data_IF_559414371620
#
_entry.id   IF_559414371620
#
_cell.length_a   1.000
_cell.length_b   1.000
_cell.length_c   1.000
_cell.angle_alpha   90.00
_cell.angle_beta   90.00
_cell.angle_gamma   90.00
#
_symmetry.space_group_name_H-M   'P 1'
#
loop_
_entity.id
_entity.type
_entity.pdbx_description
1 polymer ?
#
# COMPACT_ATOMS: atom_id res chain seq x y z
N UNK A 1 -4.54 -29.56 18.91
CA UNK A 1 -5.44 -28.62 18.67
C UNK A 1 -3.91 -27.18 18.29
N UNK A 2 -4.61 -26.59 17.01
CA UNK A 2 -3.44 -25.18 16.60
C UNK A 2 -3.85 -24.11 16.39
N UNK A 3 -3.35 -22.79 16.60
CA UNK A 3 -3.51 -21.32 16.58
C UNK A 3 -3.38 -21.28 15.29
N UNK A 4 -4.39 -20.66 14.57
CA UNK A 4 -4.71 -19.99 13.11
C UNK A 4 -4.66 -18.47 13.48
N UNK A 5 -3.74 -17.83 13.33
CA UNK A 5 -4.17 -15.81 13.42
C UNK A 5 -3.68 -15.32 11.76
N UNK A 6 -4.82 -14.62 11.80
CA UNK A 6 -4.20 -13.33 10.25
C UNK A 6 -4.59 -11.85 11.02
N UNK A 7 -3.32 -11.51 10.95
CA UNK A 7 -3.23 -10.21 10.85
C UNK A 7 -2.48 -9.85 11.81
N UNK A 8 -2.07 -8.23 12.21
CA UNK A 8 -0.69 -7.46 12.43
C UNK A 8 0.55 -8.24 13.09
N UNK A 9 1.68 -8.03 12.48
CA UNK A 9 2.74 -8.75 12.97
C UNK A 9 3.25 -8.44 14.41
N UNK A 10 2.87 -7.63 15.43
CA UNK A 10 2.77 -7.61 16.88
C UNK A 10 1.86 -7.82 17.13
N UNK A 11 0.83 -8.33 16.71
CA UNK A 11 -0.15 -9.30 17.66
C UNK A 11 0.08 -11.29 17.00
N UNK A 12 0.63 -11.19 15.96
CA UNK A 12 1.11 -12.51 15.43
C UNK A 12 1.99 -12.74 16.46
N UNK A 13 3.50 -11.98 16.89
CA UNK A 13 4.51 -12.08 18.08
C UNK A 13 3.76 -12.49 19.58
N UNK A 14 3.00 -11.63 19.96
CA UNK A 14 2.01 -11.85 21.46
C UNK A 14 1.45 -13.36 21.18
N UNK A 15 1.13 -13.76 20.22
CA UNK A 15 0.47 -14.94 20.00
C UNK A 15 1.53 -16.29 19.86
N UNK A 16 2.63 -16.06 19.44
CA UNK A 16 3.31 -17.43 19.75
C UNK A 16 4.35 -17.20 20.45
N UNK A 17 4.69 -16.53 21.47
CA UNK A 17 5.42 -16.21 22.36
C UNK A 17 3.97 -16.64 24.07
N UNK A 18 2.59 -16.24 23.47
CA UNK A 18 1.96 -17.02 25.04
C UNK A 18 1.84 -18.42 24.54
N UNK A 19 1.72 -18.90 22.83
CA UNK A 19 1.31 -19.98 22.66
C UNK A 19 2.85 -21.04 22.84
N UNK A 20 3.78 -20.90 22.99
CA UNK A 20 4.99 -21.73 23.30
C UNK A 20 5.64 -22.03 24.91
N UNK A 21 4.27 -21.45 25.59
CA UNK A 21 3.83 -21.72 26.99
C UNK A 21 3.45 -23.32 27.20
N UNK A 22 2.60 -23.57 26.27
CA UNK A 22 2.22 -24.16 26.52
C UNK A 22 2.25 -25.48 24.97
N UNK A 23 3.57 -24.93 24.15
CA UNK A 23 3.94 -26.22 23.27
C UNK A 23 2.51 -25.98 22.18
N UNK A 24 1.74 -24.96 21.72
CA UNK A 24 0.77 -25.03 20.99
C UNK A 24 1.54 -24.82 19.71
N UNK A 25 1.24 -25.64 18.66
CA UNK A 25 1.48 -25.26 17.16
C UNK A 25 0.86 -23.72 16.80
N UNK A 26 1.52 -23.09 16.02
CA UNK A 26 0.85 -21.49 15.29
C UNK A 26 0.99 -21.54 14.17
N UNK A 27 0.03 -21.02 13.18
CA UNK A 27 0.02 -20.37 11.60
C UNK A 27 0.21 -18.96 11.62
N UNK A 28 0.88 -18.16 11.56
CA UNK A 28 0.75 -16.71 11.64
C UNK A 28 0.58 -16.03 10.24
N UNK A 29 -0.79 -15.88 9.59
CA UNK A 29 -0.56 -15.01 8.12
C UNK A 29 -0.47 -13.32 8.57
N UNK A 30 0.91 -12.72 8.71
CA UNK A 30 1.06 -11.26 9.13
C UNK A 30 1.29 -10.28 8.16
N UNK A 31 1.38 -9.17 8.03
CA UNK A 31 1.85 -8.00 7.73
C UNK A 31 2.58 -8.07 7.01
N UNK A 32 2.58 -7.05 5.72
CA UNK A 32 3.70 -7.23 4.49
C UNK A 32 4.54 -5.98 3.70
N UNK A 33 5.40 -5.78 2.71
CA UNK A 33 5.40 -4.20 2.11
C UNK A 33 5.98 -5.20 0.46
N UNK A 34 4.60 -6.27 0.03
CA UNK A 34 5.17 -6.31 -0.76
C UNK A 34 5.67 -5.73 -2.22
N UNK A 35 6.56 -6.19 -3.19
CA UNK A 35 7.25 -5.72 -4.11
C UNK A 35 6.27 -6.25 -5.36
N UNK A 36 6.86 -5.42 -6.31
CA UNK A 36 6.67 -5.69 -7.94
C UNK A 36 7.27 -4.79 -8.82
N UNK A 37 7.86 -5.46 -9.43
CA UNK A 37 9.40 -5.70 -10.30
C UNK A 37 8.53 -5.49 -12.10
N UNK A 38 8.70 -4.57 -12.49
CA UNK A 38 8.30 -4.35 -13.73
C UNK A 38 9.94 -4.11 -14.74
N UNK A 39 9.45 -5.47 -15.54
CA UNK A 39 11.50 -5.51 -16.32
C UNK A 39 10.86 -4.37 -17.37
N UNK A 40 11.87 -3.92 -18.06
CA UNK A 40 11.72 -3.49 -19.70
C UNK A 40 10.99 -4.30 -20.91
N UNK A 41 10.88 -5.09 -20.80
CA UNK A 41 10.15 -6.32 -22.02
C UNK A 41 8.66 -6.27 -21.17
N UNK A 42 8.56 -5.83 -20.00
CA UNK A 42 6.71 -5.83 -20.06
C UNK A 42 6.03 -5.03 -20.31
N UNK A 43 4.97 -5.35 -20.64
CA UNK A 43 3.75 -4.21 -21.56
C UNK A 43 3.28 -3.34 -20.34
N UNK A 44 3.76 -1.99 -20.72
CA UNK A 44 3.39 -1.05 -19.53
C UNK A 44 2.10 -0.90 -19.39
N UNK A 45 1.44 -0.65 -20.21
CA UNK A 45 -0.37 -0.46 -20.13
C UNK A 45 -0.83 -1.83 -19.30
N UNK A 46 -0.70 -3.47 -19.54
CA UNK A 46 -0.63 -3.94 -18.35
C UNK A 46 -0.23 -3.74 -17.34
N UNK A 47 1.20 -3.87 -17.02
CA UNK A 47 1.99 -3.46 -15.97
C UNK A 47 1.76 -2.46 -14.81
N UNK A 48 1.03 -1.20 -15.43
CA UNK A 48 0.16 -0.13 -15.20
C UNK A 48 -1.41 -0.87 -14.58
N UNK A 49 -1.91 -1.53 -15.20
CA UNK A 49 -3.64 -2.08 -14.83
C UNK A 49 -3.05 -2.62 -13.37
N UNK A 50 -2.00 -3.80 -13.93
CA UNK A 50 -2.30 -4.75 -12.57
C UNK A 50 -1.44 -4.58 -11.33
N UNK A 51 -0.35 -3.05 -11.89
CA UNK A 51 0.12 -2.65 -10.41
C UNK A 51 -0.84 -1.44 -9.81
N UNK A 52 -1.70 -0.66 -10.70
CA UNK A 52 -3.20 0.25 -10.17
C UNK A 52 -3.77 -0.88 -8.80
N UNK A 53 -4.19 -2.11 -9.62
CA UNK A 53 -5.70 -2.89 -9.26
C UNK A 53 -4.60 -3.63 -8.03
N UNK A 54 -3.53 -4.26 -7.56
CA UNK A 54 -3.06 -4.67 -6.85
C UNK A 54 -2.67 -3.53 -5.74
N UNK A 55 -2.06 -1.91 -5.60
CA UNK A 55 -2.29 -1.71 -4.82
C UNK A 55 -3.30 -0.76 -4.09
N UNK A 56 -4.42 -0.64 -4.93
CA UNK A 56 -5.50 -0.15 -4.91
C UNK A 56 -6.85 -0.34 -4.08
N UNK A 57 -6.82 -2.13 -4.56
CA UNK A 57 -8.03 -2.82 -4.43
C UNK A 57 -8.58 -3.14 -3.21
N UNK A 58 -9.74 -2.53 -2.48
CA UNK A 58 -9.58 -2.75 -1.30
C UNK A 58 -9.44 -1.67 -0.08
N UNK A 59 -9.13 -0.17 -1.35
CA UNK A 59 -8.62 0.96 0.16
C UNK A 59 -6.78 0.32 0.23
N UNK A 60 -6.35 -1.24 -0.37
CA UNK A 60 -5.02 -1.69 0.05
C UNK A 60 -4.92 -1.91 1.05
N UNK A 61 -6.11 -2.44 1.93
CA UNK A 61 -6.27 -2.85 2.58
C UNK A 61 -6.31 -4.88 2.93
N UNK A 62 -4.82 -5.35 2.50
CA UNK A 62 -5.18 -6.74 1.73
C UNK A 62 -3.50 -7.03 2.54
N UNK A 63 -3.45 -8.03 2.99
CA UNK A 63 -2.08 -8.46 3.30
C UNK A 63 -0.83 -8.56 2.27
N UNK A 64 -1.52 -8.80 0.62
CA UNK A 64 -0.75 -9.19 -0.84
C UNK A 64 -0.95 -8.16 -1.31
N UNK A 65 -1.51 -6.43 -0.82
CA UNK A 65 -1.53 -5.50 -1.50
C UNK A 65 -0.03 -4.89 -1.99
N UNK A 66 -0.16 -4.35 -3.50
CA UNK A 66 1.39 -4.11 -4.17
C UNK A 66 1.63 -2.63 -3.22
N UNK A 67 2.85 -2.47 -2.48
CA UNK A 67 3.08 -1.33 -1.64
C UNK A 67 4.46 -0.78 -2.69
N UNK A 68 5.52 -1.63 -2.96
CA UNK A 68 6.50 -1.31 -3.62
C UNK A 68 6.36 -1.53 -5.10
N UNK A 69 6.49 -0.38 -6.20
CA UNK A 69 6.87 -1.41 -7.01
C UNK A 69 8.36 -0.15 -7.96
N UNK A 70 9.16 -1.40 -8.55
CA UNK A 70 10.46 -1.55 -8.53
C UNK A 70 10.45 -1.68 -10.19
N UNK A 71 10.82 -0.29 -11.08
CA UNK A 71 10.49 0.26 -12.73
C UNK A 71 12.17 0.18 -13.18
N UNK A 72 12.10 -0.86 -13.96
CA UNK A 72 13.58 -0.93 -14.70
C UNK A 72 13.69 0.49 -15.49
N UNK A 73 15.01 1.21 -15.21
CA UNK A 73 15.05 2.20 -15.54
C UNK A 73 14.89 3.27 -17.08
N UNK A 74 14.74 2.44 -17.95
CA UNK A 74 14.43 2.44 -19.77
C UNK A 74 13.39 3.06 -19.52
N UNK A 75 12.03 2.26 -19.02
CA UNK A 75 11.04 2.35 -19.10
C UNK A 75 10.34 3.30 -18.06
N UNK A 76 10.85 3.46 -17.05
CA UNK A 76 10.11 4.44 -15.71
C UNK A 76 9.72 5.54 -15.83
N UNK A 77 10.09 6.33 -16.91
CA UNK A 77 9.43 7.75 -17.24
C UNK A 77 8.16 7.51 -17.39
N UNK A 78 8.11 6.50 -18.76
CA UNK A 78 6.98 6.33 -19.42
C UNK A 78 5.53 5.37 -18.48
N UNK A 79 6.08 4.43 -17.74
CA UNK A 79 5.59 4.04 -16.57
C UNK A 79 4.69 4.86 -15.61
N UNK A 80 5.54 5.63 -15.11
CA UNK A 80 5.23 6.87 -13.87
C UNK A 80 4.12 7.20 -14.46
N UNK A 81 4.30 7.89 -15.89
CA UNK A 81 3.48 8.92 -16.29
C UNK A 81 2.02 8.42 -16.28
N UNK A 82 2.54 7.11 -16.89
CA UNK A 82 0.83 6.04 -16.96
C UNK A 82 -0.11 5.85 -15.66
N UNK A 83 1.00 5.79 -14.59
CA UNK A 83 0.61 5.32 -13.22
C UNK A 83 0.07 6.75 -12.29
N UNK A 84 0.32 7.53 -12.65
CA UNK A 84 0.04 8.78 -12.03
C UNK A 84 -1.39 9.12 -13.12
N UNK A 85 -1.48 8.82 -14.38
CA UNK A 85 -2.86 9.31 -14.91
C UNK A 85 -3.78 8.22 -14.37
N UNK A 86 -3.36 7.01 -14.51
CA UNK A 86 -4.05 5.86 -13.62
C UNK A 86 -4.72 6.09 -12.42
N UNK A 87 -3.98 6.53 -11.39
CA UNK A 87 -4.03 6.92 -10.30
C UNK A 87 -5.35 7.91 -9.90
N UNK A 88 -4.93 8.69 -10.85
CA UNK A 88 -5.85 10.49 -10.83
C UNK A 88 -7.63 9.50 -11.39
N UNK A 89 -7.31 8.72 -12.11
CA UNK A 89 -8.60 8.05 -12.92
C UNK A 89 -9.64 7.41 -11.69
N UNK A 90 -8.81 6.84 -10.22
CA UNK A 90 -9.89 6.34 -9.47
C UNK A 90 -10.27 7.29 -7.97
N UNK A 91 -11.33 6.62 -8.41
CA UNK A 91 -11.70 7.61 -6.85
C UNK A 91 -12.72 6.71 -5.59
N UNK A 92 -11.84 7.25 -4.54
CA UNK A 92 -12.75 6.82 -3.01
C UNK A 92 -13.85 7.50 -2.54
N UNK A 93 -14.72 6.91 -1.64
CA UNK A 93 -15.93 7.47 -0.94
C UNK A 93 -16.96 6.49 -0.96
N UNK A 94 -18.14 6.84 -0.77
CA UNK A 94 -19.46 6.53 -0.42
C UNK A 94 -19.64 5.07 -1.97
N UNK A 95 -19.28 4.15 -1.26
CA UNK A 95 -19.62 2.85 -2.10
C UNK A 95 -20.85 2.66 -3.16
N UNK A 96 -21.92 2.99 -2.56
CA UNK A 96 -23.43 2.94 -3.05
C UNK A 96 -23.62 4.52 -4.18
N UNK A 97 -22.40 5.53 -4.79
CA UNK A 97 -22.12 5.85 -5.66
C UNK A 97 -21.48 5.28 -6.20
N UNK A 98 -21.81 5.44 -7.85
CA UNK A 98 -21.03 4.61 -8.99
C UNK A 98 -19.40 5.09 -9.52
N UNK A 99 -19.52 5.89 -9.05
CA UNK A 99 -18.24 6.84 -9.55
C UNK A 99 -17.35 6.53 -8.80
N UNK A 100 -17.62 5.69 -7.27
CA UNK A 100 -16.14 5.88 -7.24
C UNK A 100 -16.33 4.02 -6.30
N UNK A 101 -15.38 3.85 -7.45
CA UNK A 101 -14.83 2.12 -7.34
C UNK A 101 -13.91 1.72 -6.16
N UNK A 102 -13.32 2.27 -5.09
CA UNK A 102 -12.71 2.34 -3.67
C UNK A 102 -13.97 2.28 -2.99
N UNK A 103 -13.73 1.80 -1.90
CA UNK A 103 -14.88 2.49 -0.63
C UNK A 103 -14.02 3.54 0.19
N UNK A 104 -14.20 3.38 1.51
CA UNK A 104 -13.21 4.29 2.65
C UNK A 104 -12.45 3.08 3.20
N UNK A 105 -11.51 3.68 4.02
CA UNK A 105 -10.36 2.89 4.95
C UNK A 105 -11.40 2.91 6.16
N UNK A 106 -10.66 1.21 7.29
CA UNK A 106 -11.48 1.15 8.23
C UNK A 106 -11.86 1.41 9.61
N UNK A 107 -10.58 2.63 9.29
CA UNK A 107 -10.80 3.35 10.66
C UNK A 107 -10.15 5.08 10.36
N UNK A 108 -10.41 5.69 11.34
CA UNK A 108 -9.96 7.25 11.43
C UNK A 108 -8.32 6.29 12.06
N UNK A 109 -8.38 5.54 12.63
CA UNK A 109 -6.99 5.70 13.38
C UNK A 109 -5.92 4.70 12.35
N UNK A 110 -6.55 4.23 11.11
CA UNK A 110 -5.78 3.90 9.75
C UNK A 110 -5.31 5.20 9.07
N UNK A 111 -6.51 6.01 8.84
CA UNK A 111 -6.61 7.30 8.29
C UNK A 111 -4.94 8.05 8.44
N UNK A 112 -5.33 8.32 10.06
CA UNK A 112 -4.38 9.20 10.37
C UNK A 112 -3.27 8.86 10.71
N UNK A 113 -2.98 7.51 10.87
CA UNK A 113 -1.54 6.85 10.88
C UNK A 113 -1.00 6.29 9.45
N UNK A 114 -1.92 6.74 8.23
CA UNK A 114 -1.05 7.07 6.79
C UNK A 114 -1.16 8.02 6.45
N UNK A 115 -1.69 9.36 6.62
CA UNK A 115 -1.60 10.79 6.82
C UNK A 115 -0.02 10.81 7.14
N UNK A 116 0.19 10.33 8.81
CA UNK A 116 1.86 10.76 9.13
C UNK A 116 2.63 9.87 8.22
N UNK A 117 2.65 8.77 7.77
CA UNK A 117 3.44 7.85 6.67
C UNK A 117 3.83 9.05 5.40
N UNK A 118 2.63 9.44 5.14
CA UNK A 118 2.73 10.17 4.03
C UNK A 118 3.29 11.45 3.80
N UNK A 119 3.21 12.19 5.04
CA UNK A 119 3.67 13.38 5.87
C UNK A 119 5.33 13.18 6.17
N UNK A 120 6.14 12.30 6.91
CA UNK A 120 7.30 12.18 7.22
C UNK A 120 7.89 11.98 5.73
N UNK A 121 7.06 11.01 4.60
CA UNK A 121 7.63 10.82 3.29
C UNK A 121 7.91 12.16 2.57
N UNK A 122 6.96 12.96 2.44
CA UNK A 122 7.23 14.25 1.46
C UNK A 122 7.54 14.94 2.50
N UNK A 123 7.71 15.33 3.54
CA UNK A 123 8.70 16.19 4.62
C UNK A 123 10.14 15.66 4.11
N UNK A 124 10.43 14.46 3.82
CA UNK A 124 11.91 13.92 3.85
C UNK A 124 12.54 14.24 2.27
N UNK A 125 11.24 14.81 1.14
CA UNK A 125 12.03 15.11 0.35
C UNK A 125 11.42 13.71 -0.86
N UNK A 126 10.05 13.03 -0.47
CA UNK A 126 9.34 12.43 -1.65
C UNK A 126 8.52 12.97 -2.58
N UNK A 127 8.08 12.59 -3.41
CA UNK A 127 7.05 13.21 -4.40
C UNK A 127 5.89 12.45 -4.21
N UNK A 128 4.78 13.83 -4.39
CA UNK A 128 3.15 13.21 -4.15
C UNK A 128 2.73 13.94 -5.27
N UNK A 129 2.79 13.64 -6.73
CA UNK A 129 1.92 14.38 -7.46
C UNK A 129 0.63 14.53 -8.04
N UNK A 130 0.45 13.65 -6.74
CA UNK A 130 -0.94 13.78 -6.76
C UNK A 130 -1.68 14.36 -5.57
N UNK A 131 -0.33 14.97 -4.52
CA UNK A 131 -1.12 15.43 -2.90
C UNK A 131 -1.48 14.11 -2.17
N UNK A 132 -1.68 14.76 -0.71
CA UNK A 132 -2.79 13.95 0.31
C UNK A 132 -3.61 14.37 0.57
N UNK A 133 -5.14 13.30 -0.13
CA UNK A 133 -6.23 13.58 0.18
C UNK A 133 -7.18 12.37 0.63
N UNK A 134 -7.06 13.14 2.56
CA UNK A 134 -7.81 11.76 3.66
C UNK A 134 -8.99 13.31 3.90
N UNK A 135 -10.12 12.89 4.11
CA UNK A 135 -11.14 13.58 4.99
C UNK A 135 -12.08 12.24 5.77
N UNK A 136 -11.68 12.47 6.87
CA UNK A 136 -12.20 11.20 7.99
C UNK A 136 -11.83 9.93 7.58
N UNK A 137 -12.40 9.03 7.07
CA UNK A 137 -11.83 7.57 6.61
C UNK A 137 -11.71 7.91 5.11
N UNK A 138 -12.40 8.52 4.39
CA UNK A 138 -12.19 8.44 2.84
C UNK A 138 -11.03 9.00 2.71
N UNK A 139 -10.11 7.93 1.83
CA UNK A 139 -8.97 8.17 1.14
C UNK A 139 -8.17 8.12 -0.10
N UNK A 140 -8.27 9.54 -0.99
CA UNK A 140 -7.89 8.63 -1.97
C UNK A 140 -6.80 8.12 -2.49
N UNK A 141 -6.40 7.66 -3.55
CA UNK A 141 -5.16 6.92 -3.94
C UNK A 141 -4.20 7.62 -4.10
N UNK A 142 -3.03 7.17 -3.45
CA UNK A 142 -1.51 8.20 -3.14
C UNK A 142 -0.30 7.52 -3.95
N UNK A 143 0.12 8.34 -4.94
CA UNK A 143 1.45 7.44 -5.64
C UNK A 143 2.58 8.39 -4.64
N UNK A 144 3.75 7.57 -4.16
CA UNK A 144 4.95 8.57 -3.88
C UNK A 144 6.01 8.03 -4.71
N UNK A 145 6.50 8.98 -5.16
CA UNK A 145 7.81 8.95 -5.93
C UNK A 145 9.24 9.20 -5.07
N UNK A 146 10.37 9.29 -5.31
CA UNK A 146 11.37 8.92 -4.60
C UNK A 146 11.62 9.24 -3.48
N UNK A 147 11.40 7.98 -2.80
CA UNK A 147 10.83 7.18 -1.36
C UNK A 147 12.86 6.93 -1.34
N UNK A 148 12.97 7.39 0.33
CA UNK A 148 14.27 6.61 0.44
C UNK A 148 14.33 6.16 2.07
N UNK A 149 15.40 5.34 1.72
CA UNK A 149 15.38 4.23 3.34
C UNK A 149 15.22 4.88 4.87
N UNK A 150 15.38 6.33 4.82
CA UNK A 150 15.03 7.01 6.01
C UNK A 150 13.67 7.78 6.53
N UNK A 151 12.90 6.98 5.62
CA UNK A 151 11.11 7.60 5.21
C UNK A 151 10.86 6.47 6.43
N UNK A 152 9.50 6.71 6.85
CA UNK A 152 8.69 5.67 7.72
C UNK A 152 8.07 4.98 6.33
N UNK A 153 7.78 5.51 5.50
CA UNK A 153 7.13 4.54 4.79
C UNK A 153 7.58 3.58 3.61
N UNK A 154 9.26 3.93 3.94
CA UNK A 154 10.25 2.74 2.93
C UNK A 154 10.19 1.26 3.63
N UNK A 155 10.10 1.64 4.59
CA UNK A 155 9.85 -0.17 5.55
C UNK A 155 8.23 -0.13 6.24
N UNK A 156 7.20 0.55 6.70
CA UNK A 156 6.04 0.29 7.44
C UNK A 156 5.41 -0.02 6.22
N UNK A 157 4.51 -1.00 6.24
CA UNK A 157 3.25 -1.36 5.97
C UNK A 157 2.12 -0.19 5.93
N UNK A 158 1.91 0.27 4.42
CA UNK A 158 0.89 1.50 4.26
C UNK A 158 -0.31 0.91 4.80
N UNK A 159 -0.89 -0.32 4.10
CA UNK A 159 -2.15 -1.06 4.28
C UNK A 159 -3.51 0.34 4.33
N UNK A 160 -3.17 1.00 3.33
CA UNK A 160 -3.75 1.59 2.99
C UNK A 160 -3.66 1.98 0.84
N UNK A 161 -4.42 2.40 0.58
CA UNK A 161 -4.22 3.11 -0.79
C UNK A 161 -3.22 3.65 -1.72
N UNK A 162 -2.06 3.59 -1.32
CA UNK A 162 -0.66 3.78 -1.21
C UNK A 162 0.12 2.79 -1.88
N UNK A 163 1.21 3.57 -3.10
CA UNK A 163 2.12 2.51 -4.17
C UNK A 163 3.42 3.97 -4.14
N UNK A 164 4.56 3.34 -3.91
CA UNK A 164 5.26 3.59 -4.08
C UNK A 164 6.00 3.45 -5.18
N UNK A 165 6.74 4.27 -6.57
CA UNK A 165 7.25 3.88 -7.31
C UNK A 165 8.87 3.77 -7.07
N UNK A 166 9.72 3.26 -7.58
CA UNK A 166 11.32 3.42 -7.56
C UNK A 166 11.55 2.87 -8.78
N UNK A 167 13.27 3.28 -9.33
CA UNK A 167 13.59 3.06 -10.23
C UNK A 167 15.08 1.60 -9.72
#
# INVERSE_FOLDING_TARGET
KRINFTGSTKVGKIIAETAAKYLKPVLLELGGKAPVVVLNEADINEAVNAVAFGAFFNQGQICMSTERVLVQDNIADQFIEKMIEKTRSIRAGNPTLKDNVLGVLESRRAANRIQHLLEDAQNKGADLPLGIHIEDTTMQPTLVLNIKPDMLLYREESFGPVCTVQR
#
